data_IF_399046806349
#
_entry.id   IF_399046806349
#
_cell.length_a   1.000
_cell.length_b   1.000
_cell.length_c   1.000
_cell.angle_alpha   90.00
_cell.angle_beta   90.00
_cell.angle_gamma   90.00
#
_symmetry.space_group_name_H-M   'P 1'
#
loop_
_entity.id
_entity.type
_entity.pdbx_description
1 polymer ?
#
# COMPACT_ATOMS: atom_id res chain seq x y z
N UNK A 1 -10.17 -70.56 -40.80
CA UNK A 1 -10.13 -69.57 -39.06
C UNK A 1 -10.62 -68.61 -38.84
N UNK A 2 -11.43 -69.42 -37.31
CA UNK A 2 -12.49 -68.15 -36.66
C UNK A 2 -11.84 -66.68 -36.33
N UNK A 3 -12.37 -65.70 -37.24
CA UNK A 3 -11.75 -64.86 -36.86
C UNK A 3 -11.74 -64.35 -35.13
N UNK A 4 -11.07 -64.13 -34.36
CA UNK A 4 -11.04 -63.58 -33.03
C UNK A 4 -11.38 -62.12 -33.24
N UNK A 5 -12.67 -62.22 -32.08
CA UNK A 5 -13.08 -60.87 -31.82
C UNK A 5 -12.31 -60.14 -31.06
N UNK A 6 -12.38 -58.69 -30.92
CA UNK A 6 -11.34 -57.99 -29.73
C UNK A 6 -12.19 -58.28 -28.62
N UNK A 7 -11.59 -58.39 -27.85
CA UNK A 7 -11.65 -58.27 -26.15
C UNK A 7 -13.00 -57.30 -25.83
N UNK A 8 -13.68 -57.27 -24.75
CA UNK A 8 -14.86 -57.22 -24.48
C UNK A 8 -14.05 -55.41 -23.60
N UNK A 9 -14.63 -54.17 -23.66
CA UNK A 9 -13.67 -53.26 -22.68
C UNK A 9 -14.52 -53.88 -20.78
N UNK A 10 -13.09 -53.21 -20.25
CA UNK A 10 -12.98 -53.99 -19.09
C UNK A 10 -12.74 -55.33 -19.06
N UNK A 11 -12.71 -56.40 -19.95
CA UNK A 11 -12.43 -57.60 -19.64
C UNK A 11 -10.98 -57.66 -19.02
N UNK A 12 -10.84 -58.79 -18.68
CA UNK A 12 -9.34 -59.13 -18.67
C UNK A 12 -8.48 -59.23 -19.51
N UNK A 13 -9.28 -60.08 -20.40
CA UNK A 13 -8.33 -60.15 -21.94
C UNK A 13 -8.55 -58.82 -22.60
N UNK A 14 -9.45 -57.67 -22.13
CA UNK A 14 -8.88 -56.82 -22.56
C UNK A 14 -7.88 -55.78 -21.90
N UNK A 15 -7.45 -56.27 -20.77
CA UNK A 15 -6.41 -55.46 -19.79
C UNK A 15 -5.01 -56.28 -20.66
N UNK A 16 -4.93 -57.74 -20.86
CA UNK A 16 -4.10 -58.30 -21.80
C UNK A 16 -3.91 -57.70 -22.71
N UNK A 17 -4.65 -57.48 -23.99
CA UNK A 17 -4.48 -56.91 -24.91
C UNK A 17 -3.52 -55.90 -24.78
N UNK A 18 -4.28 -54.61 -24.04
CA UNK A 18 -3.49 -53.34 -23.61
C UNK A 18 -1.97 -53.51 -22.99
N UNK A 19 -1.86 -54.57 -22.00
CA UNK A 19 -0.67 -54.75 -22.02
C UNK A 19 0.59 -55.21 -22.87
N UNK A 20 0.03 -56.09 -24.24
CA UNK A 20 0.64 -56.90 -25.31
C UNK A 20 0.93 -55.61 -25.82
N UNK A 21 0.12 -54.77 -26.33
CA UNK A 21 -0.17 -53.36 -27.20
C UNK A 21 1.23 -52.74 -26.64
N UNK A 22 1.27 -52.45 -25.54
CA UNK A 22 2.38 -51.42 -24.50
C UNK A 22 3.80 -51.72 -24.61
N UNK A 23 3.57 -52.79 -24.59
CA UNK A 23 5.23 -53.59 -24.80
C UNK A 23 5.54 -53.86 -26.33
N UNK A 24 4.90 -54.05 -27.23
CA UNK A 24 5.00 -54.50 -28.31
C UNK A 24 5.73 -53.27 -29.44
N UNK A 25 6.76 -53.19 -30.23
CA UNK A 25 6.98 -51.93 -31.22
C UNK A 25 5.92 -52.09 -32.46
N UNK A 26 6.68 -51.41 -33.24
CA UNK A 26 5.77 -51.34 -34.48
C UNK A 26 5.18 -52.25 -35.67
N UNK A 27 5.74 -53.30 -35.33
CA UNK A 27 5.84 -54.65 -36.28
C UNK A 27 5.37 -55.43 -35.55
N UNK A 28 5.39 -55.10 -33.80
CA UNK A 28 4.50 -56.23 -33.22
C UNK A 28 2.82 -55.99 -32.95
N UNK A 29 3.02 -54.58 -33.33
CA UNK A 29 1.62 -54.02 -32.73
C UNK A 29 0.88 -54.50 -33.96
N UNK A 30 1.60 -54.88 -35.08
CA UNK A 30 0.76 -55.21 -36.73
C UNK A 30 0.72 -56.69 -36.81
N UNK A 31 1.24 -57.38 -36.49
CA UNK A 31 0.95 -58.65 -36.25
C UNK A 31 0.05 -59.23 -35.17
N UNK A 32 -0.12 -57.94 -33.88
CA UNK A 32 -1.11 -58.53 -32.81
C UNK A 32 -2.77 -57.74 -33.52
N UNK A 33 -2.62 -56.94 -34.28
CA UNK A 33 -3.64 -56.70 -35.73
C UNK A 33 -4.18 -57.57 -35.98
N UNK A 34 -3.05 -58.44 -36.81
CA UNK A 34 -3.71 -59.12 -37.81
C UNK A 34 -4.29 -60.43 -37.07
N UNK A 35 -3.81 -60.53 -35.95
CA UNK A 35 -5.12 -62.22 -34.71
C UNK A 35 -6.61 -61.53 -35.05
N UNK A 36 -6.37 -60.36 -35.10
CA UNK A 36 -7.95 -59.67 -34.67
C UNK A 36 -8.52 -59.37 -36.21
N UNK A 37 -8.49 -59.60 -37.18
CA UNK A 37 -8.53 -59.50 -38.76
C UNK A 37 -8.73 -57.94 -38.96
N UNK A 38 -8.21 -57.04 -37.66
CA UNK A 38 -8.22 -55.19 -38.12
C UNK A 38 -7.64 -54.90 -38.01
N UNK A 39 -8.02 -53.23 -38.85
CA UNK A 39 -6.79 -52.73 -39.28
C UNK A 39 -6.05 -51.90 -38.24
N UNK A 40 -4.86 -51.71 -38.76
CA UNK A 40 -3.84 -50.43 -37.21
C UNK A 40 -4.71 -49.82 -36.76
N UNK A 41 -5.25 -48.98 -37.57
CA UNK A 41 -6.09 -47.65 -36.95
C UNK A 41 -7.00 -48.10 -36.33
N UNK A 42 -7.65 -49.39 -36.94
CA UNK A 42 -9.20 -49.77 -35.45
C UNK A 42 -8.80 -50.17 -34.39
N UNK A 43 -7.47 -50.97 -34.50
CA UNK A 43 -6.31 -51.65 -32.96
C UNK A 43 -6.65 -50.13 -32.47
N UNK A 44 -5.80 -48.77 -32.78
CA UNK A 44 -5.26 -47.68 -32.16
C UNK A 44 -6.51 -47.22 -31.55
N UNK A 45 -7.67 -47.31 -32.36
CA UNK A 45 -9.14 -46.95 -31.35
C UNK A 45 -9.33 -47.28 -30.40
N UNK A 46 -9.62 -49.00 -30.63
CA UNK A 46 -9.64 -49.82 -29.50
C UNK A 46 -8.75 -49.62 -28.32
N UNK A 47 -7.99 -49.58 -28.31
CA UNK A 47 -6.25 -49.22 -27.36
C UNK A 47 -7.40 -47.91 -26.95
N UNK A 48 -7.45 -46.40 -27.66
CA UNK A 48 -7.60 -45.12 -27.02
C UNK A 48 -8.95 -45.35 -25.99
N UNK A 49 -9.93 -46.27 -26.76
CA UNK A 49 -11.17 -46.63 -25.87
C UNK A 49 -11.07 -47.45 -24.81
N UNK A 50 -10.57 -48.49 -24.71
CA UNK A 50 -10.20 -49.68 -23.55
C UNK A 50 -9.18 -48.05 -22.36
N UNK A 51 -8.40 -47.38 -22.89
CA UNK A 51 -7.55 -46.86 -21.81
C UNK A 51 -8.48 -45.61 -21.20
N UNK A 52 -9.42 -45.26 -21.67
CA UNK A 52 -10.62 -44.70 -20.95
C UNK A 52 -11.28 -45.22 -20.18
N UNK A 53 -10.31 -45.68 -19.02
CA UNK A 53 -11.27 -46.01 -17.52
C UNK A 53 -12.31 -45.06 -17.82
N UNK A 54 -13.85 -45.42 -18.09
CA UNK A 54 -14.24 -44.78 -17.21
C UNK A 54 -14.17 -44.76 -15.36
N UNK A 55 -13.73 -43.26 -15.25
CA UNK A 55 -13.80 -42.58 -14.03
C UNK A 55 -14.87 -43.28 -13.34
N UNK A 56 -14.71 -44.36 -12.17
CA UNK A 56 -16.38 -44.08 -11.39
C UNK A 56 -16.60 -43.18 -11.20
N UNK A 57 -17.74 -42.92 -11.43
CA UNK A 57 -18.86 -41.47 -10.97
C UNK A 57 -18.54 -41.91 -9.71
N UNK A 58 -17.81 -41.53 -8.60
CA UNK A 58 -18.09 -41.21 -7.83
C UNK A 58 -19.05 -39.90 -7.80
N UNK A 59 -20.03 -40.15 -7.12
CA UNK A 59 -21.11 -39.04 -6.53
C UNK A 59 -19.99 -38.10 -6.32
N UNK A 60 -20.25 -36.96 -7.07
CA UNK A 60 -19.48 -35.92 -7.02
C UNK A 60 -20.98 -34.94 -5.78
N UNK A 61 -20.52 -35.87 -4.72
CA UNK A 61 -20.91 -34.99 -3.36
C UNK A 61 -19.93 -34.03 -3.04
N UNK A 62 -19.99 -33.16 -3.53
CA UNK A 62 -20.00 -31.68 -2.82
C UNK A 62 -20.49 -31.78 -1.75
N UNK A 63 -20.08 -32.29 -0.41
CA UNK A 63 -20.72 -31.52 0.83
C UNK A 63 -20.61 -30.33 0.86
N UNK A 64 -21.63 -29.72 0.03
CA UNK A 64 -21.96 -28.46 0.37
C UNK A 64 -22.38 -28.24 1.33
N UNK A 65 -21.21 -27.68 1.95
CA UNK A 65 -21.59 -26.95 3.63
C UNK A 65 -22.82 -25.84 3.29
N UNK A 66 -23.87 -26.26 3.82
CA UNK A 66 -25.12 -25.29 3.83
C UNK A 66 -25.10 -23.81 3.84
N UNK A 67 -26.05 -23.26 3.23
CA UNK A 67 -25.90 -21.86 2.89
C UNK A 67 -25.54 -20.95 3.92
N UNK A 68 -26.30 -21.35 5.20
CA UNK A 68 -26.65 -20.56 6.46
C UNK A 68 -24.87 -20.66 7.02
N UNK A 69 -24.80 -22.14 7.01
CA UNK A 69 -23.15 -22.68 7.53
C UNK A 69 -22.07 -21.96 6.74
N UNK A 70 -22.13 -21.22 5.57
CA UNK A 70 -21.39 -20.44 4.63
C UNK A 70 -21.26 -19.25 5.06
N UNK A 71 -22.36 -18.60 5.19
CA UNK A 71 -22.75 -17.21 5.52
C UNK A 71 -21.63 -17.18 7.19
N UNK A 72 -21.95 -18.46 7.95
CA UNK A 72 -21.48 -17.97 9.05
C UNK A 72 -19.51 -17.73 9.30
N UNK A 73 -19.15 -18.92 8.58
CA UNK A 73 -17.90 -19.12 8.41
C UNK A 73 -17.48 -17.78 8.06
N UNK A 74 -17.95 -16.96 6.58
CA UNK A 74 -17.37 -16.08 5.65
C UNK A 74 -17.47 -14.96 7.12
N UNK A 75 -18.65 -14.83 7.93
CA UNK A 75 -18.79 -13.70 9.03
C UNK A 75 -18.00 -13.61 9.78
N UNK A 76 -17.40 -15.34 10.23
CA UNK A 76 -15.91 -14.75 11.19
C UNK A 76 -14.37 -14.70 10.47
N UNK A 77 -14.38 -15.45 9.16
CA UNK A 77 -13.40 -14.56 8.45
C UNK A 77 -13.60 -13.56 8.45
N UNK A 78 -14.32 -12.52 7.93
CA UNK A 78 -14.47 -11.24 7.69
C UNK A 78 -13.89 -10.32 8.96
N UNK A 79 -15.00 -10.93 10.45
CA UNK A 79 -14.53 -10.31 11.53
C UNK A 79 -12.81 -10.44 12.16
N UNK A 80 -12.04 -12.18 11.49
CA UNK A 80 -10.49 -12.23 12.25
C UNK A 80 -9.82 -10.77 11.09
N UNK A 81 -10.17 -10.38 9.68
CA UNK A 81 -9.38 -9.89 8.63
C UNK A 81 -9.76 -7.69 9.29
N UNK A 82 -11.26 -7.59 9.75
CA UNK A 82 -11.00 -6.95 10.46
C UNK A 82 -10.23 -6.26 11.88
N UNK A 83 -10.42 -7.55 12.29
CA UNK A 83 -9.64 -6.87 13.87
C UNK A 83 -8.23 -7.26 13.10
N UNK A 84 -7.97 -8.20 12.38
CA UNK A 84 -6.35 -7.89 12.42
C UNK A 84 -5.68 -6.44 11.54
N UNK A 85 -6.58 -5.92 10.59
CA UNK A 85 -6.62 -4.73 10.06
C UNK A 85 -6.55 -3.63 10.43
N UNK A 86 -7.13 -3.78 11.86
CA UNK A 86 -7.48 -2.92 12.26
C UNK A 86 -6.35 -1.72 12.65
N UNK A 87 -6.71 -0.43 12.43
CA UNK A 87 -5.58 0.85 13.04
C UNK A 87 -6.51 1.76 13.10
N UNK A 88 -6.09 2.91 14.15
CA UNK A 88 -6.96 3.76 14.51
C UNK A 88 -6.53 5.05 13.37
N UNK A 89 -8.24 4.85 13.14
CA UNK A 89 -8.37 6.33 12.02
C UNK A 89 -8.71 7.87 13.27
N UNK A 90 -9.12 7.81 14.45
CA UNK A 90 -8.76 8.59 14.51
C UNK A 90 -7.98 9.31 16.44
N UNK A 91 -7.42 10.29 17.01
CA UNK A 91 -6.66 9.68 18.00
C UNK A 91 -6.36 11.07 18.40
N UNK A 92 -6.04 11.48 19.87
CA UNK A 92 -5.74 12.77 20.20
C UNK A 92 -4.57 13.00 20.76
N UNK A 93 -3.34 13.60 20.56
CA UNK A 93 -2.44 13.60 20.49
C UNK A 93 -2.02 14.67 22.00
N UNK A 94 -1.91 14.60 23.15
CA UNK A 94 -1.80 15.63 24.00
C UNK A 94 -0.26 16.21 24.23
N UNK A 95 -0.12 17.68 23.91
CA UNK A 95 1.35 18.15 23.97
C UNK A 95 1.18 19.45 25.39
N UNK A 96 1.75 19.08 26.51
CA UNK A 96 1.50 19.80 27.56
C UNK A 96 2.66 21.09 27.02
N UNK A 97 1.97 22.23 26.99
CA UNK A 97 3.08 23.08 26.82
C UNK A 97 2.71 24.89 27.58
N UNK A 98 3.61 25.61 27.71
CA UNK A 98 2.52 26.53 27.77
C UNK A 98 3.24 27.74 26.51
N UNK A 99 4.17 27.60 25.62
CA UNK A 99 4.33 27.77 24.65
C UNK A 99 4.15 27.01 23.09
N UNK A 100 3.78 27.99 22.15
CA UNK A 100 3.21 27.37 20.87
C UNK A 100 4.45 26.28 20.21
N UNK A 101 4.08 25.57 19.96
CA UNK A 101 4.65 24.62 18.81
C UNK A 101 4.49 24.50 17.01
N UNK A 102 5.11 24.20 16.77
CA UNK A 102 5.14 23.50 15.43
C UNK A 102 4.78 21.85 15.01
N UNK A 103 4.09 22.04 14.11
CA UNK A 103 3.68 20.73 13.47
C UNK A 103 4.68 20.60 11.75
N UNK A 104 5.46 19.93 11.35
CA UNK A 104 5.55 19.48 10.13
C UNK A 104 5.06 18.12 9.39
N UNK A 105 4.98 18.48 7.94
CA UNK A 105 4.73 17.45 7.08
C UNK A 105 5.20 16.72 6.15
N UNK A 106 5.96 15.55 6.37
CA UNK A 106 6.78 14.86 5.81
C UNK A 106 5.78 13.98 5.10
N UNK A 107 6.53 14.14 3.60
CA UNK A 107 5.74 12.99 2.97
C UNK A 107 6.49 12.73 1.63
N UNK A 108 6.12 11.45 0.54
CA UNK A 108 6.56 11.34 -0.57
C UNK A 108 8.33 11.63 -0.54
N UNK A 109 8.98 10.97 0.51
CA UNK A 109 10.48 10.62 0.49
C UNK A 109 11.29 9.78 -0.57
N UNK A 110 10.45 9.06 -1.11
CA UNK A 110 10.77 7.79 -2.42
C UNK A 110 11.52 7.18 -2.37
N UNK A 111 12.56 6.96 -0.85
CA UNK A 111 14.18 6.68 -1.03
C UNK A 111 14.34 5.64 -1.63
N UNK A 112 15.12 5.77 -2.63
CA UNK A 112 15.77 4.60 -3.59
C UNK A 112 15.07 4.72 -4.87
N UNK A 113 14.76 6.32 -5.29
CA UNK A 113 14.67 6.69 -6.43
C UNK A 113 15.63 7.03 -6.77
N UNK A 114 16.30 7.51 -8.43
CA UNK A 114 16.79 8.04 -8.98
C UNK A 114 16.50 9.82 -8.67
N UNK A 115 17.64 10.38 -8.15
CA UNK A 115 16.88 12.12 -8.19
C UNK A 115 16.70 12.56 -6.71
N UNK A 116 16.62 11.45 -5.75
CA UNK A 116 16.03 11.95 -4.37
C UNK A 116 17.32 12.60 -4.04
N UNK A 117 16.67 13.94 -3.27
CA UNK A 117 17.59 14.92 -2.76
C UNK A 117 18.46 14.39 -1.44
N UNK A 118 18.95 13.31 -0.49
CA UNK A 118 19.66 12.77 0.19
C UNK A 118 19.78 14.15 1.42
N UNK A 119 20.25 15.16 0.91
CA UNK A 119 20.87 16.37 1.66
C UNK A 119 20.13 16.99 2.54
N UNK A 120 19.46 17.72 1.66
CA UNK A 120 18.01 17.67 2.08
C UNK A 120 16.74 16.98 3.10
N UNK A 121 16.84 15.94 3.19
CA UNK A 121 15.98 15.10 3.96
C UNK A 121 16.85 15.19 4.74
N UNK A 122 18.24 14.48 5.11
CA UNK A 122 19.02 14.90 5.96
C UNK A 122 18.77 16.65 7.51
N UNK A 123 19.49 17.21 6.18
CA UNK A 123 19.10 18.57 6.97
C UNK A 123 17.71 18.86 7.99
N UNK A 124 16.60 17.99 6.95
CA UNK A 124 15.32 18.87 7.62
C UNK A 124 14.84 17.87 8.47
N UNK A 125 15.20 17.21 8.64
CA UNK A 125 15.66 15.42 9.79
C UNK A 125 16.21 16.16 10.95
N UNK A 126 17.02 16.10 10.75
CA UNK A 126 18.56 17.24 11.70
C UNK A 126 17.82 18.78 12.47
N UNK A 127 17.02 19.70 11.68
CA UNK A 127 16.00 20.53 12.26
C UNK A 127 15.27 20.20 12.94
N UNK A 128 14.38 19.11 12.65
CA UNK A 128 13.17 18.45 13.47
C UNK A 128 13.38 17.90 14.55
N UNK A 129 14.63 16.96 14.95
CA UNK A 129 15.49 15.99 15.74
C UNK A 129 16.18 16.95 16.86
N UNK A 130 16.72 18.28 16.27
CA UNK A 130 17.49 19.30 17.45
C UNK A 130 16.84 20.54 17.64
N UNK A 131 15.47 20.59 17.33
CA UNK A 131 14.66 21.83 17.82
C UNK A 131 13.39 21.18 18.85
N UNK A 132 13.65 22.14 20.17
CA UNK A 132 12.58 21.84 20.99
C UNK A 132 10.96 22.55 20.49
N UNK A 133 10.08 22.18 20.64
CA UNK A 133 8.62 22.34 20.74
C UNK A 133 8.25 21.91 18.32
N UNK A 134 8.92 21.33 17.97
CA UNK A 134 8.83 20.69 16.92
C UNK A 134 8.54 19.40 16.85
N UNK A 135 7.36 18.94 15.80
CA UNK A 135 6.82 17.88 16.02
C UNK A 135 6.88 17.54 14.61
N UNK A 136 6.85 16.12 14.34
CA UNK A 136 6.34 15.78 12.63
C UNK A 136 5.19 14.73 12.41
N UNK A 137 4.96 14.14 11.59
CA UNK A 137 4.15 13.71 10.77
C UNK A 137 5.37 12.63 9.43
N UNK A 138 5.03 11.70 9.27
CA UNK A 138 5.28 10.99 8.43
C UNK A 138 4.13 10.43 7.36
N UNK A 139 3.94 11.04 6.24
CA UNK A 139 2.49 10.61 5.08
C UNK A 139 3.70 9.61 4.53
N UNK A 140 2.69 9.01 3.35
CA UNK A 140 3.10 8.30 2.65
C UNK A 140 4.46 7.77 1.76
N UNK A 141 4.95 7.07 0.97
CA UNK A 141 5.74 6.90 -0.17
C UNK A 141 7.26 7.01 0.25
N UNK A 142 7.33 6.74 1.96
CA UNK A 142 8.39 7.32 2.25
C UNK A 142 9.71 5.99 1.18
N UNK A 143 9.43 5.43 1.04
CA UNK A 143 10.47 4.40 -0.30
C UNK A 143 9.73 3.91 -1.59
N UNK A 144 10.40 3.89 -2.28
CA UNK A 144 10.21 3.99 -4.17
C UNK A 144 9.33 2.67 -4.23
N UNK A 145 10.20 1.36 -3.31
CA UNK A 145 9.41 -0.04 -3.43
C UNK A 145 8.38 -0.41 -4.91
N UNK A 146 9.28 0.40 -5.82
CA UNK A 146 9.03 -0.27 -7.43
C UNK A 146 8.67 -2.19 -7.81
N UNK A 147 7.59 -2.62 -7.32
CA UNK A 147 7.39 -4.00 -7.35
C UNK A 147 6.56 -4.62 -8.21
N UNK A 148 5.90 -5.88 -8.66
CA UNK A 148 5.29 -5.97 -9.73
C UNK A 148 4.06 -5.44 -9.72
N UNK A 149 3.56 -5.08 -8.30
CA UNK A 149 1.96 -4.08 -8.26
C UNK A 149 2.20 -2.96 -8.76
N UNK A 150 3.32 -2.47 -9.09
CA UNK A 150 3.64 -0.74 -9.65
C UNK A 150 2.96 -1.07 -11.01
N UNK A 151 2.88 0.63 -11.63
CA UNK A 151 2.78 0.37 -13.04
C UNK A 151 3.82 0.71 -13.70
N UNK A 152 5.06 0.99 -13.20
CA UNK A 152 6.33 1.05 -13.58
C UNK A 152 7.28 0.10 -13.57
N UNK A 153 7.42 -0.84 -13.03
CA UNK A 153 8.17 -1.84 -12.60
C UNK A 153 9.21 -1.90 -11.93
N UNK A 154 10.21 -2.65 -11.68
CA UNK A 154 10.91 -3.00 -10.58
C UNK A 154 12.45 -1.88 -10.72
N UNK A 155 12.25 -2.13 -12.58
CA UNK A 155 13.80 -1.41 -13.30
C UNK A 155 14.20 0.02 -12.76
N UNK A 156 13.10 0.90 -12.35
CA UNK A 156 13.14 2.41 -12.00
C UNK A 156 13.65 2.04 -10.38
N UNK A 157 13.89 1.34 -10.25
CA UNK A 157 14.64 1.22 -8.30
C UNK A 157 16.20 1.37 -8.82
N UNK A 158 16.22 2.56 -7.97
CA UNK A 158 17.76 2.48 -8.16
C UNK A 158 18.88 1.76 -7.00
N UNK A 159 18.28 1.34 -6.31
CA UNK A 159 18.43 0.10 -4.97
C UNK A 159 17.57 -0.93 -4.86
N UNK A 160 18.10 -2.42 -4.22
CA UNK A 160 17.21 -3.36 -3.94
C UNK A 160 16.20 -2.75 -2.80
N UNK A 161 14.57 -3.39 -2.52
CA UNK A 161 14.10 -2.89 -1.27
C UNK A 161 14.65 -3.38 -0.04
N UNK A 162 15.50 -3.93 0.01
CA UNK A 162 15.94 -4.08 1.63
C UNK A 162 16.61 -2.56 2.09
N UNK A 163 17.39 -2.31 1.55
CA UNK A 163 18.39 -0.90 2.15
C UNK A 163 17.34 0.47 1.74
N UNK A 164 16.80 0.21 1.03
CA UNK A 164 15.62 1.21 0.92
C UNK A 164 14.86 1.51 2.02
N UNK A 165 14.22 0.48 2.71
CA UNK A 165 13.84 0.20 3.82
C UNK A 165 14.50 0.05 5.01
N UNK A 166 15.62 -0.20 4.96
CA UNK A 166 17.00 0.25 5.85
C UNK A 166 16.56 1.47 6.59
N UNK A 167 17.25 2.17 5.34
CA UNK A 167 17.18 3.84 5.48
C UNK A 167 15.65 4.26 6.18
N UNK A 168 14.88 3.66 5.43
CA UNK A 168 13.41 4.62 6.13
C UNK A 168 13.33 4.42 7.58
N UNK A 169 13.42 3.26 7.91
CA UNK A 169 13.53 2.88 9.87
C UNK A 169 14.49 3.34 10.51
N UNK A 170 15.89 3.64 9.36
CA UNK A 170 16.48 4.53 10.16
C UNK A 170 16.46 6.27 10.50
N UNK A 171 15.65 6.35 9.36
CA UNK A 171 15.08 7.95 9.47
C UNK A 171 13.91 8.60 10.51
N UNK A 172 13.11 6.74 10.95
CA UNK A 172 12.09 7.49 11.59
C UNK A 172 12.43 7.07 13.04
N UNK A 173 13.81 6.33 13.11
CA UNK A 173 14.22 6.22 14.48
C UNK A 173 14.89 7.41 14.75
N UNK A 174 15.60 8.15 14.04
CA UNK A 174 16.08 9.72 14.10
C UNK A 174 15.51 10.41 14.63
N UNK A 175 13.85 11.23 14.49
CA UNK A 175 12.99 11.65 14.10
C UNK A 175 12.80 11.52 15.26
N UNK A 176 12.70 10.08 16.37
CA UNK A 176 12.47 9.90 17.57
C UNK A 176 11.09 10.56 18.38
N UNK A 177 10.78 11.09 19.35
CA UNK A 177 9.65 11.51 20.50
C UNK A 177 9.37 12.83 19.43
N UNK A 178 9.91 13.57 18.74
CA UNK A 178 9.33 14.64 17.72
C UNK A 178 8.11 13.82 16.37
N UNK A 179 8.62 12.43 15.57
CA UNK A 179 7.89 11.62 15.40
C UNK A 179 6.50 11.65 16.31
N UNK A 180 5.12 12.10 15.36
CA UNK A 180 4.04 11.21 16.36
C UNK A 180 2.69 10.86 15.69
N UNK A 181 3.16 10.61 14.09
CA UNK A 181 2.13 9.98 13.36
C UNK A 181 2.76 9.15 12.05
N UNK A 182 2.88 8.04 11.68
CA UNK A 182 3.03 7.52 10.18
C UNK A 182 1.92 7.02 9.58
N UNK A 183 2.13 7.23 8.50
CA UNK A 183 0.92 7.24 7.24
C UNK A 183 1.76 6.26 6.02
N UNK A 184 0.54 5.38 5.50
CA UNK A 184 1.52 4.35 4.21
C UNK A 184 1.23 5.51 3.23
N UNK A 185 1.86 5.17 1.99
CA UNK A 185 0.95 5.90 1.07
C UNK A 185 1.42 4.84 -0.22
N UNK A 186 0.54 5.18 -1.39
CA UNK A 186 1.00 3.49 -2.84
C UNK A 186 2.18 2.79 -3.02
N UNK A 187 2.74 4.00 -2.90
CA UNK A 187 4.39 2.63 -3.03
C UNK A 187 4.47 1.85 -1.98
N UNK A 188 4.55 2.10 -0.73
CA UNK A 188 4.83 1.41 0.68
C UNK A 188 3.73 0.06 0.47
N UNK A 189 1.74 0.56 0.18
CA UNK A 189 1.04 -0.06 0.06
C UNK A 189 1.15 -1.37 -1.16
N UNK A 190 1.63 -0.84 -2.34
CA UNK A 190 1.89 -2.26 -3.34
C UNK A 190 2.45 -3.30 -2.63
N UNK A 191 3.67 -3.79 -1.28
CA UNK A 191 3.71 -4.78 -0.54
C UNK A 191 2.54 -5.51 -0.29
N UNK A 192 1.83 -4.69 0.75
CA UNK A 192 0.33 -5.30 1.43
C UNK A 192 -0.14 -6.15 0.14
N UNK A 193 -0.40 -5.41 -0.82
CA UNK A 193 -0.87 -5.74 -2.20
C UNK A 193 -0.14 -6.72 -2.76
N UNK A 194 1.24 -7.30 -2.78
CA UNK A 194 1.93 -8.39 -2.87
C UNK A 194 1.49 -9.35 -2.71
N UNK A 195 1.63 -9.43 -0.62
CA UNK A 195 2.03 -10.60 -0.22
C UNK A 195 0.59 -10.37 1.25
N UNK A 196 -0.50 -9.43 1.13
CA UNK A 196 -1.01 -9.70 2.17
C UNK A 196 -0.34 -9.07 3.30
N UNK A 197 0.65 -8.66 3.65
CA UNK A 197 1.13 -7.72 5.15
C UNK A 197 1.42 -7.06 5.09
N UNK A 198 1.14 -6.44 5.91
CA UNK A 198 1.59 -4.49 6.28
C UNK A 198 2.53 -4.32 7.00
N UNK A 199 3.77 -4.44 5.91
CA UNK A 199 4.97 -4.24 7.36
C UNK A 199 5.13 -2.92 7.52
N UNK A 200 4.60 -1.62 7.59
CA UNK A 200 4.64 -0.59 7.89
C UNK A 200 3.81 -0.36 8.76
N UNK A 201 2.94 -0.80 9.46
CA UNK A 201 1.99 -1.10 10.47
C UNK A 201 2.67 -2.40 12.10
N UNK A 202 3.41 -3.38 10.69
CA UNK A 202 4.47 -4.01 11.58
C UNK A 202 5.75 -3.47 12.43
N UNK A 203 6.15 -2.39 11.39
CA UNK A 203 7.64 -1.85 12.00
C UNK A 203 6.83 -1.02 13.14
N UNK A 204 5.94 -0.03 12.90
CA UNK A 204 5.40 0.80 14.00
C UNK A 204 4.83 0.31 15.02
N UNK A 205 4.16 -0.72 15.06
CA UNK A 205 4.01 -1.63 16.21
C UNK A 205 5.36 -1.84 17.16
N UNK A 206 6.32 -2.80 16.24
CA UNK A 206 7.44 -2.58 16.81
C UNK A 206 8.44 -1.11 17.33
N UNK A 207 8.25 -0.18 16.63
CA UNK A 207 8.99 0.93 16.84
C UNK A 207 7.98 2.08 18.22
N UNK A 208 6.59 1.43 18.37
CA UNK A 208 6.07 2.13 19.43
C UNK A 208 5.37 3.44 18.45
N UNK A 209 5.32 3.37 17.80
CA UNK A 209 5.20 4.12 16.83
C UNK A 209 3.49 4.46 16.12
N UNK A 210 2.74 5.65 16.31
CA UNK A 210 1.24 5.85 15.45
C UNK A 210 1.48 5.11 14.46
N UNK A 211 0.28 4.63 13.87
CA UNK A 211 0.34 4.17 12.57
C UNK A 211 -1.49 4.73 12.06
N UNK A 212 -1.67 5.46 11.11
CA UNK A 212 -2.86 5.23 11.30
C UNK A 212 -2.97 5.28 9.05
N UNK A 213 -2.79 4.15 8.66
CA UNK A 213 -2.69 3.46 7.23
C UNK A 213 -2.89 4.41 6.34
N UNK A 214 -4.20 5.08 5.32
CA UNK A 214 -4.44 5.89 4.37
C UNK A 214 -4.45 7.11 4.79
N UNK A 215 -5.55 7.18 5.68
CA UNK A 215 -6.06 8.82 6.08
C UNK A 215 -5.88 8.67 7.75
N UNK A 216 -5.92 9.83 8.37
CA UNK A 216 -6.41 9.88 9.65
C UNK A 216 -6.81 10.94 10.23
N UNK A 217 -7.31 11.01 11.25
CA UNK A 217 -7.71 12.56 11.98
C UNK A 217 -7.45 12.35 13.57
N UNK A 218 -6.36 13.70 13.54
CA UNK A 218 -5.31 13.99 14.69
C UNK A 218 -6.19 14.91 15.49
N UNK A 219 -6.67 14.94 16.83
CA UNK A 219 -6.89 16.02 17.57
C UNK A 219 -5.85 16.27 18.42
N UNK A 220 -4.47 17.45 17.66
CA UNK A 220 -3.90 17.86 18.69
C UNK A 220 -4.30 18.97 19.49
N UNK A 221 -3.88 18.69 21.01
CA UNK A 221 -4.78 18.88 22.17
C UNK A 221 -3.24 19.55 22.88
N UNK A 222 -2.90 20.82 22.49
CA UNK A 222 -1.95 21.69 22.79
C UNK A 222 -1.90 22.97 23.53
N UNK A 223 -1.77 22.97 24.79
CA UNK A 223 -2.05 23.21 26.36
C UNK A 223 -3.95 23.41 26.49
N UNK A 224 -4.16 24.19 26.12
CA UNK A 224 -5.64 24.40 26.75
C UNK A 224 -6.81 24.22 25.27
N UNK A 225 -6.08 24.46 24.02
CA UNK A 225 -6.37 24.39 22.85
C UNK A 225 -6.11 22.83 22.26
N UNK A 226 -7.09 22.86 21.22
CA UNK A 226 -7.37 21.63 20.64
C UNK A 226 -7.84 22.12 18.96
N UNK A 227 -6.94 21.45 18.37
CA UNK A 227 -6.69 21.69 16.56
C UNK A 227 -7.14 19.99 16.08
N UNK A 228 -7.97 20.34 15.35
CA UNK A 228 -8.37 18.84 14.33
C UNK A 228 -7.60 18.95 13.14
N UNK A 229 -7.31 18.24 12.83
CA UNK A 229 -6.29 17.49 11.50
C UNK A 229 -6.70 16.94 10.82
N UNK A 230 -7.45 16.66 9.32
CA UNK A 230 -7.24 15.60 8.87
C UNK A 230 -6.07 15.20 7.66
N UNK A 231 -4.97 14.38 7.65
CA UNK A 231 -4.65 14.24 6.81
C UNK A 231 -4.69 12.68 5.79
N UNK A 232 -4.45 12.66 4.91
CA UNK A 232 -4.50 11.50 3.78
C UNK A 232 -3.52 11.28 2.62
N UNK A 233 -3.13 10.52 2.54
CA UNK A 233 -1.65 10.66 1.28
C UNK A 233 -2.81 10.55 0.35
N UNK A 234 -3.80 10.24 -0.25
CA UNK A 234 -3.89 10.37 -1.56
C UNK A 234 -5.81 11.56 -1.65
N UNK A 235 -5.63 12.53 -2.19
CA UNK A 235 -7.00 13.47 -2.25
C UNK A 235 -7.87 12.71 -3.66
N UNK A 236 -9.22 13.00 -3.43
CA UNK A 236 -10.05 13.02 -4.79
C UNK A 236 -10.24 14.85 -5.26
N UNK A 237 -10.47 15.28 -6.30
CA UNK A 237 -11.15 16.80 -6.64
C UNK A 237 -9.70 17.36 -6.92
N UNK A 238 -8.60 17.05 -7.44
CA UNK A 238 -7.20 17.26 -7.66
C UNK A 238 -7.34 18.59 -8.88
N UNK A 239 -7.09 19.43 -8.53
CA UNK A 239 -7.10 20.50 -9.50
C UNK A 239 -5.65 21.08 -9.82
N UNK A 240 -5.17 21.41 -11.21
CA UNK A 240 -3.92 22.23 -11.84
C UNK A 240 -3.68 23.56 -11.72
N UNK A 241 -4.51 24.11 -11.25
CA UNK A 241 -5.09 25.59 -11.15
C UNK A 241 -4.78 25.77 -9.15
N UNK A 242 -5.03 25.15 -8.68
CA UNK A 242 -5.88 25.60 -7.26
C UNK A 242 -5.23 24.14 -6.60
N UNK A 243 -4.06 23.77 -6.29
CA UNK A 243 -3.60 23.29 -5.43
C UNK A 243 -3.81 22.52 -4.04
N UNK A 244 -4.32 23.52 -3.71
CA UNK A 244 -5.42 22.90 -2.42
C UNK A 244 -6.64 23.40 -2.14
N UNK A 245 -7.23 23.18 -3.85
CA UNK A 245 -9.05 22.63 -4.20
C UNK A 245 -9.47 21.48 -3.37
N UNK A 246 -9.03 20.12 -3.28
CA UNK A 246 -9.13 19.11 -3.56
C UNK A 246 -8.74 19.10 -1.42
N UNK A 247 -8.36 19.55 -0.59
CA UNK A 247 -7.93 19.68 0.88
C UNK A 247 -9.70 20.65 1.40
N UNK A 248 -9.65 21.96 0.75
CA UNK A 248 -10.96 22.67 0.69
C UNK A 248 -12.53 21.86 0.57
N UNK A 249 -12.07 21.08 -0.21
CA UNK A 249 -13.05 19.92 -1.12
C UNK A 249 -13.94 18.73 -0.27
N UNK A 250 -12.65 18.32 0.52
CA UNK A 250 -12.62 17.24 1.63
C UNK A 250 -13.16 17.69 2.84
N UNK A 251 -13.00 19.04 3.18
CA UNK A 251 -13.01 20.11 4.44
C UNK A 251 -14.82 20.16 4.34
N UNK A 252 -15.13 20.65 3.03
CA UNK A 252 -16.61 20.57 3.33
C UNK A 252 -17.56 19.41 2.96
N UNK A 253 -16.91 18.56 2.30
CA UNK A 253 -18.00 17.12 2.41
C UNK A 253 -17.67 16.30 3.33
N UNK A 254 -16.79 16.02 3.68
CA UNK A 254 -16.52 14.73 4.38
C UNK A 254 -15.89 15.18 6.01
N UNK A 255 -15.32 16.07 6.16
CA UNK A 255 -14.64 16.51 7.19
C UNK A 255 -15.04 18.29 8.06
N UNK A 256 -15.83 18.67 8.33
CA UNK A 256 -16.51 20.33 8.04
C UNK A 256 -15.80 20.63 9.62
N UNK A 257 -15.54 19.84 10.33
CA UNK A 257 -14.55 20.48 11.54
C UNK A 257 -13.17 20.34 11.48
N UNK A 258 -12.70 20.00 10.23
CA UNK A 258 -11.28 19.85 10.40
C UNK A 258 -10.60 21.46 10.11
N UNK A 259 -9.21 21.69 10.99
CA UNK A 259 -8.72 22.95 11.09
C UNK A 259 -7.29 22.92 10.42
N UNK A 260 -6.67 21.62 10.14
CA UNK A 260 -5.73 21.04 8.86
C UNK A 260 -6.15 20.36 7.95
N UNK A 261 -5.92 21.03 6.85
CA UNK A 261 -6.23 19.41 6.32
C UNK A 261 -5.00 19.60 5.34
N UNK A 262 -4.44 17.77 5.47
CA UNK A 262 -3.18 17.72 4.72
C UNK A 262 -3.15 16.81 3.58
N UNK A 263 -3.34 16.96 2.56
CA UNK A 263 -3.27 16.04 1.17
C UNK A 263 -1.66 15.62 0.66
N UNK A 264 -1.29 14.62 0.66
CA UNK A 264 0.14 14.63 0.17
C UNK A 264 0.36 13.87 -1.94
N UNK A 265 1.18 13.15 -1.63
CA UNK A 265 0.89 12.16 -3.09
C UNK A 265 1.53 12.69 -4.47
N UNK A 266 1.18 14.14 -4.72
CA UNK A 266 1.20 14.67 -5.57
C UNK A 266 2.64 15.67 -6.09
N UNK A 267 3.48 15.69 -5.12
CA UNK A 267 4.80 15.55 -5.15
C UNK A 267 5.52 17.38 -5.44
N UNK A 268 3.89 18.08 -5.14
CA UNK A 268 4.26 19.71 -5.62
C UNK A 268 3.47 20.52 -4.25
N UNK A 269 3.80 21.28 -3.31
CA UNK A 269 4.12 22.06 -2.09
C UNK A 269 2.91 22.97 -2.36
N UNK A 270 2.00 23.02 -1.74
CA UNK A 270 1.14 24.26 -1.07
C UNK A 270 0.79 24.58 -0.39
N UNK A 271 0.49 25.56 0.11
CA UNK A 271 -0.17 25.82 1.45
C UNK A 271 -1.02 27.48 1.86
N UNK A 272 -2.64 27.12 1.86
CA UNK A 272 -3.52 28.06 1.88
C UNK A 272 -3.80 28.57 3.16
N UNK A 273 -4.38 29.22 3.64
CA UNK A 273 -4.93 30.20 4.84
C UNK A 273 -6.15 30.81 4.19
N UNK A 274 -7.37 29.99 5.00
CA UNK A 274 -8.81 30.80 5.15
C UNK A 274 -9.43 30.30 5.74
N UNK A 275 -10.47 31.34 6.10
CA UNK A 275 -11.80 30.91 6.71
C UNK A 275 -12.59 30.09 6.39
N UNK A 276 -13.33 28.84 7.64
CA UNK A 276 -14.27 28.07 7.06
C UNK A 276 -15.28 27.95 8.82
N UNK A 277 -16.55 28.02 8.05
CA UNK A 277 -17.03 27.80 9.64
C UNK A 277 -16.43 29.12 10.93
N UNK A 278 -16.30 30.40 10.32
CA UNK A 278 -15.32 30.95 11.78
C UNK A 278 -14.46 31.02 12.53
N UNK A 279 -13.71 30.35 11.88
CA UNK A 279 -12.58 29.60 12.28
C UNK A 279 -11.25 29.80 11.41
N UNK A 280 -10.24 29.94 11.56
CA UNK A 280 -9.12 30.17 10.72
C UNK A 280 -8.56 28.73 10.35
N UNK A 281 -8.39 28.06 9.16
CA UNK A 281 -8.24 27.28 8.65
C UNK A 281 -6.75 26.98 7.76
N UNK A 282 -6.38 25.55 7.67
CA UNK A 282 -4.90 25.41 6.76
C UNK A 282 -5.33 24.20 5.69
N UNK A 283 -5.28 24.35 4.98
CA UNK A 283 -5.14 23.56 3.44
C UNK A 283 -3.35 23.35 2.76
N UNK A 284 -3.08 22.19 3.00
CA UNK A 284 -1.54 21.90 3.06
C UNK A 284 -1.80 20.72 2.03
N UNK A 285 -0.62 20.79 1.27
CA UNK A 285 0.20 19.85 0.35
C UNK A 285 1.41 19.74 0.37
N UNK A 286 1.81 18.19 0.77
CA UNK A 286 3.54 18.61 0.40
C UNK A 286 4.51 18.45 -0.69
N UNK A 287 5.51 19.03 -0.32
CA UNK A 287 6.60 17.94 -1.56
C UNK A 287 6.94 17.03 -1.44
N UNK A 288 8.01 16.68 -2.30
CA UNK A 288 8.50 15.46 -2.14
C UNK A 288 10.03 15.75 -1.92
N UNK A 289 11.01 14.76 -1.73
CA UNK A 289 12.91 14.34 -2.01
C UNK A 289 12.68 13.94 -3.00
N UNK A 290 12.61 13.42 -3.91
CA UNK A 290 12.28 13.40 -5.53
C UNK A 290 12.02 14.51 -6.60
N UNK A 291 13.40 15.32 -6.51
CA UNK A 291 13.33 16.40 -7.08
C UNK A 291 13.68 16.12 -8.79
N UNK A 292 14.22 15.37 -9.31
CA UNK A 292 14.80 14.81 -10.71
C UNK A 292 14.19 13.11 -10.91
N UNK A 293 13.31 13.04 -11.72
CA UNK A 293 12.47 12.06 -12.17
C UNK A 293 12.44 11.69 -13.27
N UNK A 294 13.06 10.73 -14.35
CA UNK A 294 12.21 10.06 -15.33
C UNK A 294 11.20 10.51 -15.38
N UNK A 295 10.34 9.29 -14.91
CA UNK A 295 8.90 9.56 -14.97
C UNK A 295 8.42 10.24 -14.89
N UNK A 296 8.64 11.48 -13.83
CA UNK A 296 8.12 12.80 -13.54
C UNK A 296 8.43 13.90 -15.47
N UNK A 297 9.41 13.52 -15.56
CA UNK A 297 9.48 14.16 -16.79
C UNK A 297 8.71 13.72 -18.00
N UNK A 298 8.93 12.47 -18.02
CA UNK A 298 7.95 11.50 -18.97
C UNK A 298 6.34 12.01 -19.21
N UNK A 299 5.88 12.40 -18.25
CA UNK A 299 4.48 13.17 -17.88
C UNK A 299 4.65 14.66 -17.86
N UNK A 300 5.62 15.26 -17.72
CA UNK A 300 5.41 16.64 -17.90
C UNK A 300 5.32 17.17 -16.40
N UNK A 301 5.87 16.03 -15.06
CA UNK A 301 5.44 16.77 -13.79
C UNK A 301 6.68 17.51 -13.47
N UNK A 302 7.17 18.80 -13.99
CA UNK A 302 8.25 19.67 -13.64
C UNK A 302 8.62 20.58 -12.16
N UNK A 303 6.97 20.39 -11.26
CA UNK A 303 6.83 21.16 -10.52
C UNK A 303 6.96 20.51 -9.19
N UNK A 304 8.01 19.40 -8.81
CA UNK A 304 8.79 18.65 -7.55
C UNK A 304 10.00 19.56 -7.21
N UNK A 305 9.78 19.97 -6.01
CA UNK A 305 10.91 19.90 -5.15
C UNK A 305 10.72 19.66 -3.72
N UNK A 306 11.91 19.72 -3.13
CA UNK A 306 11.77 19.74 -1.40
C UNK A 306 11.23 20.67 -1.09
N UNK A 307 10.43 20.67 -0.27
CA UNK A 307 9.25 21.89 0.86
C UNK A 307 8.83 20.68 1.57
N UNK A 308 8.73 21.11 3.02
CA UNK A 308 7.81 20.71 4.13
C UNK A 308 6.99 21.49 4.46
N UNK A 309 5.80 21.62 4.04
CA UNK A 309 4.92 22.78 4.76
C UNK A 309 4.79 22.53 6.46
N UNK A 310 4.29 23.37 7.35
CA UNK A 310 4.25 23.40 8.74
C UNK A 310 3.16 24.21 9.08
N UNK A 311 2.56 24.25 9.97
CA UNK A 311 1.93 24.96 10.66
C UNK A 311 2.53 25.09 12.10
N UNK A 312 2.24 26.06 12.79
CA UNK A 312 2.73 26.76 14.04
C UNK A 312 0.85 26.86 14.58
N UNK A 313 0.47 25.92 16.25
CA UNK A 313 -0.44 26.22 16.78
C UNK A 313 0.06 26.72 18.49
N UNK A 314 -1.10 27.63 18.62
CA UNK A 314 -1.03 28.15 20.47
C UNK A 314 -1.58 27.32 21.25
N UNK A 315 -0.65 27.54 22.39
CA UNK A 315 -1.57 26.34 24.02
C UNK A 315 -2.97 27.27 24.34
N UNK A 316 -2.49 28.58 24.26
CA UNK A 316 -3.57 29.54 24.80
C UNK A 316 -4.65 30.11 24.59
N UNK A 317 -4.81 29.96 22.82
CA UNK A 317 -5.43 30.76 22.27
C UNK A 317 -5.62 29.98 20.73
N UNK A 318 -6.78 30.50 20.06
CA UNK A 318 -7.16 29.39 18.96
C UNK A 318 -6.43 30.24 17.90
N UNK A 319 -5.34 30.02 17.96
CA UNK A 319 -4.60 30.46 16.62
C UNK A 319 -3.41 29.62 15.34
N UNK A 320 -4.17 29.58 14.51
CA UNK A 320 -2.52 28.50 13.59
C UNK A 320 -2.09 29.81 12.69
N UNK A 321 -1.02 29.40 12.23
CA UNK A 321 -0.03 30.01 11.12
C UNK A 321 0.15 29.06 10.29
N UNK A 322 0.29 29.65 9.23
CA UNK A 322 0.41 28.47 8.30
C UNK A 322 2.49 28.63 7.57
N UNK A 323 3.33 28.18 7.65
CA UNK A 323 4.56 27.84 6.79
C UNK A 323 4.62 27.01 5.45
N UNK A 324 4.79 27.63 4.24
CA UNK A 324 5.57 27.03 3.47
C UNK A 324 6.43 26.23 3.37
N UNK A 325 7.62 26.92 3.75
CA UNK A 325 8.50 25.58 4.03
C UNK A 325 8.73 25.56 5.82
N UNK A 326 9.30 24.56 6.19
CA UNK A 326 9.58 24.28 7.63
C UNK A 326 10.35 25.01 8.69
N UNK A 327 11.36 25.53 7.67
CA UNK A 327 12.77 25.99 8.45
C UNK A 327 12.26 27.71 8.99
N UNK A 328 11.51 28.36 7.83
CA UNK A 328 10.27 29.24 7.62
C UNK A 328 9.89 29.28 9.41
N UNK A 329 8.81 28.23 9.38
CA UNK A 329 8.03 27.97 10.49
C UNK A 329 9.33 28.11 12.02
N UNK A 330 10.46 27.28 11.95
CA UNK A 330 11.40 27.07 12.95
C UNK A 330 11.94 28.23 13.50
N UNK A 331 12.50 29.46 12.33
CA UNK A 331 12.64 30.46 12.56
C UNK A 331 11.51 31.69 13.20
N UNK A 332 10.67 31.31 13.07
CA UNK A 332 9.46 31.94 13.48
C UNK A 332 9.14 31.19 15.24
N UNK A 333 8.71 30.05 15.21
CA UNK A 333 8.81 29.49 16.46
C UNK A 333 9.83 29.76 17.36
N UNK A 334 10.97 30.12 17.04
CA UNK A 334 11.96 30.79 17.82
C UNK A 334 12.02 32.28 18.67
N UNK A 335 11.41 32.75 17.69
CA UNK A 335 11.00 34.09 17.61
C UNK A 335 9.87 34.59 19.05
N UNK A 336 8.78 33.04 18.87
CA UNK A 336 7.62 33.27 19.69
C UNK A 336 8.62 32.88 21.01
N UNK A 337 9.29 32.11 21.31
CA UNK A 337 9.74 31.32 22.45
C UNK A 337 10.75 31.91 23.02
N UNK A 338 11.33 32.92 22.54
CA UNK A 338 12.64 33.68 23.37
C UNK A 338 12.17 35.31 23.71
N UNK A 339 10.53 35.06 24.14
CA UNK A 339 9.89 36.20 24.51
C UNK A 339 9.37 35.78 25.88
#
# INVERSE_FOLDING_TARGET
>A
MSEQKFPSKGSPEAQEFLRVWDSSDPQGKRALCGVFGASYSRAKHLVHDYRQVKRPEKPYVSERIPWAEQIEIFTNMDRLVEIHNKVPSEVTIEIDTATPIMITYFADWQIGEPGVDYESLKRDVCAVRDEEGVYCEVGGDGYQNLIQPSKIGSSHNQMPIAPQRGLFVMTLIELGNHLKVVRTGNHNYWSTLAVGEDWEKELCHRLKLLYMKHYGIVNWKVGDMTYTEVAMHKGRFNSSFNLTHSNKQHQRMDFPDARIMVIEHNHVADIEQYRYNNADCVAIRTGTYSVYSDFAQQNSYFGAHVCNPAVVLWPDRDHICGFKDMHDAIIYLRSLRSV
#
